data_IF_555951558484
#
_entry.id   IF_555951558484
#
_cell.length_a   1.000
_cell.length_b   1.000
_cell.length_c   1.000
_cell.angle_alpha   90.00
_cell.angle_beta   90.00
_cell.angle_gamma   90.00
#
_symmetry.space_group_name_H-M   'P 1'
#
loop_
_entity.id
_entity.type
_entity.pdbx_description
1 polymer ?
#
# COMPACT_ATOMS: atom_id res chain seq x y z
N UNK A 1 -22.52 -15.51 4.02
CA UNK A 1 -21.71 -16.11 4.15
C UNK A 1 -20.83 -15.30 3.89
N UNK A 2 -19.64 -15.44 5.08
CA UNK A 2 -18.36 -14.48 4.97
C UNK A 2 -17.50 -14.38 3.32
N UNK A 3 -17.16 -13.76 2.76
CA UNK A 3 -16.30 -13.44 2.13
C UNK A 3 -15.18 -14.49 2.09
N UNK A 4 -15.02 -15.62 1.24
CA UNK A 4 -14.04 -16.43 1.59
C UNK A 4 -12.52 -15.94 1.48
N UNK A 5 -11.34 -16.30 2.13
CA UNK A 5 -10.10 -15.79 2.35
C UNK A 5 -9.77 -16.56 0.92
N UNK A 6 -9.76 -15.14 -0.35
CA UNK A 6 -8.91 -15.72 -1.28
C UNK A 6 -7.60 -15.54 -1.09
N UNK A 7 -7.24 -17.04 -0.93
CA UNK A 7 -5.35 -16.73 -0.73
C UNK A 7 -4.64 -16.31 -2.11
N UNK A 8 -3.74 -15.66 -1.76
CA UNK A 8 -3.02 -15.19 -2.88
C UNK A 8 -1.76 -15.60 -2.99
N UNK A 9 -1.12 -16.30 -4.24
CA UNK A 9 -0.01 -17.15 -4.72
C UNK A 9 1.34 -16.30 -4.29
N UNK A 10 2.01 -17.20 -3.49
CA UNK A 10 3.03 -16.69 -2.65
C UNK A 10 4.39 -16.43 -4.07
N UNK A 11 4.14 -17.32 -4.76
CA UNK A 11 5.50 -17.05 -5.99
C UNK A 11 4.89 -16.37 -7.16
N UNK A 12 3.82 -16.10 -7.34
CA UNK A 12 3.13 -15.31 -8.49
C UNK A 12 2.63 -14.06 -8.23
N UNK A 13 3.22 -13.35 -7.44
CA UNK A 13 2.71 -11.56 -6.96
C UNK A 13 2.13 -10.86 -8.08
N UNK A 14 2.46 -11.35 -9.26
CA UNK A 14 1.58 -10.32 -10.58
C UNK A 14 0.13 -11.10 -10.60
N UNK A 15 -0.16 -12.02 -10.36
CA UNK A 15 -1.38 -12.73 -9.78
C UNK A 15 -2.30 -11.74 -8.93
N UNK A 16 -2.12 -11.19 -8.33
CA UNK A 16 -2.71 -9.73 -7.06
C UNK A 16 -2.68 -8.90 -7.91
N UNK A 17 -4.12 -8.67 -8.19
CA UNK A 17 -4.18 -7.44 -9.34
C UNK A 17 -4.23 -6.14 -8.60
N UNK A 18 -4.03 -5.86 -6.98
CA UNK A 18 -3.03 -4.59 -6.87
C UNK A 18 -1.63 -4.63 -7.64
N UNK A 19 -0.83 -5.31 -8.05
CA UNK A 19 0.46 -5.20 -8.33
C UNK A 19 0.45 -4.06 -8.97
N UNK A 20 0.04 -4.65 -9.98
CA UNK A 20 0.07 -3.19 -11.45
C UNK A 20 -0.06 -1.93 -10.84
N UNK A 21 -1.22 -1.95 -10.32
CA UNK A 21 -2.04 -0.09 -9.08
C UNK A 21 -0.50 0.01 -8.44
N UNK A 22 0.29 -0.94 -7.80
CA UNK A 22 0.93 -0.43 -6.69
C UNK A 22 2.68 0.00 -7.70
N UNK A 23 2.99 -0.05 -8.81
CA UNK A 23 3.99 0.22 -9.72
C UNK A 23 3.86 1.73 -9.39
N UNK A 24 2.50 1.95 -10.21
CA UNK A 24 2.74 3.17 -10.70
C UNK A 24 2.65 4.71 -9.41
N UNK A 25 1.45 3.56 -8.15
CA UNK A 25 1.56 4.57 -6.51
C UNK A 25 3.03 4.82 -6.08
N UNK A 26 3.73 3.92 -6.23
CA UNK A 26 5.50 3.86 -5.92
C UNK A 26 6.09 4.71 -6.37
N UNK A 27 5.97 4.88 -7.98
CA UNK A 27 6.63 6.07 -8.91
C UNK A 27 6.47 7.25 -8.50
N UNK A 28 5.24 7.44 -8.44
CA UNK A 28 4.72 9.03 -8.16
C UNK A 28 5.12 9.37 -6.62
N UNK A 29 4.90 8.48 -5.55
CA UNK A 29 5.91 8.75 -4.05
C UNK A 29 6.61 8.75 -3.96
N UNK A 30 7.76 8.33 -4.52
CA UNK A 30 9.41 7.63 -4.28
C UNK A 30 10.23 9.00 -4.07
N UNK A 31 10.90 8.85 -3.38
CA UNK A 31 12.41 10.00 -3.63
C UNK A 31 13.47 9.44 -3.47
N UNK A 32 14.25 9.85 -4.90
CA UNK A 32 15.55 9.07 -5.67
C UNK A 32 16.66 9.73 -4.10
N UNK A 33 16.81 10.82 -3.46
CA UNK A 33 17.97 11.30 -3.15
C UNK A 33 17.90 11.02 -1.61
N UNK A 34 17.09 10.46 -0.96
CA UNK A 34 16.81 10.14 0.64
C UNK A 34 15.38 9.26 1.09
N UNK A 35 15.66 8.53 2.27
CA UNK A 35 14.78 7.72 2.60
C UNK A 35 13.56 8.76 3.20
N UNK A 36 12.21 8.36 3.25
CA UNK A 36 11.14 8.95 3.59
C UNK A 36 11.17 8.56 4.79
N UNK A 37 10.54 9.28 5.99
CA UNK A 37 9.91 8.97 7.01
C UNK A 37 8.84 8.68 6.92
N UNK A 38 7.73 7.79 7.63
CA UNK A 38 6.65 7.21 7.79
C UNK A 38 5.96 8.21 7.44
N UNK A 39 6.20 9.57 8.25
CA UNK A 39 4.85 10.92 8.04
C UNK A 39 4.91 11.17 6.35
N UNK A 40 5.87 11.22 5.87
CA UNK A 40 5.81 11.62 4.60
C UNK A 40 5.65 11.00 3.27
N UNK A 41 6.07 9.44 3.61
CA UNK A 41 5.32 8.38 3.00
C UNK A 41 3.47 8.68 3.05
N UNK A 42 3.12 8.41 4.14
CA UNK A 42 1.68 8.99 4.82
C UNK A 42 0.91 10.25 4.16
N UNK A 43 1.57 11.51 4.29
CA UNK A 43 1.51 12.31 3.38
C UNK A 43 1.54 12.34 1.81
N UNK A 44 2.64 11.83 1.37
CA UNK A 44 2.22 11.78 0.07
C UNK A 44 1.59 10.65 -0.94
N UNK A 45 1.26 9.93 -0.26
CA UNK A 45 0.24 8.61 -0.81
C UNK A 45 -0.93 9.51 -0.47
N UNK A 46 -1.66 9.66 0.92
CA UNK A 46 -3.24 10.40 0.63
C UNK A 46 -2.83 11.85 -0.72
N UNK A 47 -2.02 12.53 -0.40
CA UNK A 47 -2.11 13.63 -1.51
C UNK A 47 -2.11 12.99 -2.78
N UNK A 48 -1.43 11.77 -3.51
CA UNK A 48 -1.67 11.09 -4.60
C UNK A 48 -3.03 10.90 -4.66
N UNK A 49 -3.49 10.24 -3.72
CA UNK A 49 -4.72 9.66 -3.85
C UNK A 49 -5.93 10.24 -4.06
N UNK A 50 -5.63 11.55 -3.16
CA UNK A 50 -6.61 12.73 -2.76
C UNK A 50 -7.87 11.69 -2.04
N UNK A 51 -7.19 11.16 -0.62
CA UNK A 51 -7.59 10.33 0.22
C UNK A 51 -7.51 10.92 1.75
N UNK A 52 -8.41 10.91 2.72
CA UNK A 52 -7.94 11.34 4.00
C UNK A 52 -6.40 10.02 4.86
N UNK A 53 -5.82 11.19 5.56
CA UNK A 53 -4.96 10.57 6.39
C UNK A 53 -6.46 9.71 7.93
N UNK A 54 -6.08 8.16 7.94
CA UNK A 54 -6.71 7.69 8.91
C UNK A 54 -5.81 7.34 10.21
N UNK A 55 -6.11 7.36 11.05
CA UNK A 55 -4.86 6.39 12.35
C UNK A 55 -4.94 4.94 12.30
N UNK A 56 -3.09 4.72 12.03
CA UNK A 56 -2.55 3.33 11.93
C UNK A 56 -3.88 2.45 12.43
N UNK A 57 -3.78 1.13 11.56
CA UNK A 57 -4.83 0.33 11.95
C UNK A 57 -4.28 -0.76 13.20
N UNK A 58 -4.48 -1.07 14.30
CA UNK A 58 -3.96 -1.90 15.30
C UNK A 58 -4.33 -3.30 14.11
N UNK A 59 -3.33 -3.97 14.45
CA UNK A 59 -2.70 -5.04 14.15
C UNK A 59 -3.00 -6.16 15.55
N UNK A 60 -4.56 -7.26 15.28
CA UNK A 60 -4.32 -8.39 16.46
C UNK A 60 -3.44 -9.57 15.75
N UNK A 61 -2.23 -9.57 16.70
CA UNK A 61 -1.40 -10.42 16.62
C UNK A 61 -1.44 -11.77 17.75
N UNK A 62 -3.15 -12.09 17.48
CA UNK A 62 -3.35 -13.79 17.99
C UNK A 62 -2.81 -14.63 17.51
#
# INVERSE_FOLDING_TARGET
LPPAACRLPSKSPWLNRIEPCWVHGKRAIHEPERPLTIAEVMERVCTYYGCEQLPPLEQDVG
#
